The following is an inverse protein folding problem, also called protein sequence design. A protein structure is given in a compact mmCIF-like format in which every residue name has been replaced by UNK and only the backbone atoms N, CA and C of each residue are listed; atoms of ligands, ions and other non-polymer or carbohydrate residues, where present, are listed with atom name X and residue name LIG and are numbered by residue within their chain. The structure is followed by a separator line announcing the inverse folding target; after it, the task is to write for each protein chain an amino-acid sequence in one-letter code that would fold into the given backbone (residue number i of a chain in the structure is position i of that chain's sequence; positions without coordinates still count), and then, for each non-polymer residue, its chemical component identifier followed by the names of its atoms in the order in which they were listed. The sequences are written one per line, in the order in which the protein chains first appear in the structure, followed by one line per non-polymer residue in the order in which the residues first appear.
data_IF_956140321200
#
_entry.id   IF_956140321200
#
_cell.length_a   1.000
_cell.length_b   1.000
_cell.length_c   1.000
_cell.angle_alpha   90.00
_cell.angle_beta   90.00
_cell.angle_gamma   90.00
#
_symmetry.space_group_name_H-M   'P 1'
#
loop_
_entity.id
_entity.type
_entity.pdbx_description
1 polymer ?
2 non-polymer ?
3 non-polymer ?
4 non-polymer ?
5 water ?
#
# COMPACT_ATOMS: atom_id res chain seq x y z
N UNK A 10 -4.90 18.14 7.23
CA UNK A 10 -5.88 17.03 7.29
C UNK A 10 -5.89 16.12 6.04
N UNK A 11 -5.12 16.46 4.98
CA UNK A 11 -5.00 15.64 3.76
C UNK A 11 -4.21 14.34 3.98
N UNK A 12 -4.43 13.70 5.12
CA UNK A 12 -3.72 12.49 5.47
C UNK A 12 -4.35 11.33 4.74
N UNK A 13 -3.54 10.34 4.40
CA UNK A 13 -3.99 9.09 3.81
C UNK A 13 -4.50 8.12 4.87
N UNK A 14 -3.67 7.92 5.90
CA UNK A 14 -4.01 7.07 7.03
C UNK A 14 -4.65 7.93 8.11
N UNK A 15 -5.85 7.52 8.53
CA UNK A 15 -6.63 8.26 9.54
C UNK A 15 -6.41 7.72 10.94
N UNK A 16 -6.35 6.40 11.10
CA UNK A 16 -6.50 5.74 12.41
C UNK A 16 -5.49 4.67 12.77
N UNK A 17 -4.66 4.23 11.83
CA UNK A 17 -3.85 3.06 12.09
C UNK A 17 -2.58 3.47 12.81
N UNK A 18 -2.30 2.78 13.90
CA UNK A 18 -1.09 2.95 14.73
C UNK A 18 -0.52 4.37 14.70
N UNK A 19 -1.30 5.34 15.17
CA UNK A 19 -0.88 6.75 15.07
C UNK A 19 0.23 7.18 16.06
N UNK A 20 0.62 6.30 16.98
CA UNK A 20 1.78 6.48 17.85
C UNK A 20 3.08 6.05 17.14
N UNK A 21 2.97 5.49 15.94
CA UNK A 21 4.14 5.12 15.14
C UNK A 21 4.40 6.21 14.08
N UNK A 22 5.58 6.88 14.11
CA UNK A 22 5.71 8.04 13.19
C UNK A 22 5.88 7.66 11.72
N UNK A 23 6.21 6.39 11.44
CA UNK A 23 6.29 5.92 10.09
C UNK A 23 6.04 4.42 10.05
N UNK A 24 4.87 4.05 9.57
CA UNK A 24 4.47 2.65 9.52
C UNK A 24 5.05 1.95 8.31
N UNK A 25 5.96 1.02 8.58
CA UNK A 25 6.61 0.19 7.61
C UNK A 25 6.44 -1.27 8.05
N UNK A 26 6.11 -2.14 7.12
CA UNK A 26 6.08 -3.60 7.36
C UNK A 26 7.09 -4.32 6.46
N UNK A 27 7.70 -5.38 6.99
CA UNK A 27 8.71 -6.12 6.27
C UNK A 27 8.49 -7.58 6.56
N UNK A 28 8.43 -8.36 5.48
CA UNK A 28 8.13 -9.78 5.54
C UNK A 28 9.14 -10.54 4.72
N UNK A 29 9.42 -11.76 5.15
CA UNK A 29 10.28 -12.67 4.44
C UNK A 29 9.40 -13.54 3.56
N UNK A 30 9.76 -13.62 2.27
CA UNK A 30 9.10 -14.48 1.28
C UNK A 30 8.82 -15.87 1.84
N UNK A 31 9.82 -16.41 2.52
CA UNK A 31 9.79 -17.77 3.06
C UNK A 31 8.63 -18.02 4.04
N UNK A 32 8.19 -16.97 4.75
CA UNK A 32 7.08 -17.07 5.72
C UNK A 32 5.70 -16.88 5.09
N UNK A 33 5.63 -16.48 3.82
CA UNK A 33 4.34 -16.21 3.16
C UNK A 33 3.74 -17.49 2.67
N UNK A 34 2.41 -17.52 2.57
CA UNK A 34 1.74 -18.68 2.00
C UNK A 34 1.85 -18.72 0.48
N UNK A 35 0.84 -19.28 -0.15
CA UNK A 35 0.68 -19.24 -1.60
C UNK A 35 0.29 -17.86 -2.09
N UNK A 36 -0.41 -17.09 -1.27
CA UNK A 36 -0.90 -15.78 -1.69
C UNK A 36 -1.08 -14.87 -0.47
N UNK A 37 -0.37 -13.73 -0.46
CA UNK A 37 -0.55 -12.71 0.56
C UNK A 37 -1.06 -11.47 -0.10
N UNK A 38 -2.06 -10.83 0.52
CA UNK A 38 -2.73 -9.67 -0.04
C UNK A 38 -2.67 -8.52 0.94
N UNK A 39 -1.94 -7.47 0.54
CA UNK A 39 -1.57 -6.37 1.41
C UNK A 39 -2.36 -5.15 1.10
N UNK A 40 -2.72 -4.43 2.15
CA UNK A 40 -3.57 -3.29 2.05
C UNK A 40 -2.76 -2.04 1.63
N UNK A 41 -3.25 -1.30 0.63
CA UNK A 41 -2.64 -0.04 0.22
C UNK A 41 -3.57 1.13 0.45
N UNK A 42 -4.67 0.90 1.16
CA UNK A 42 -5.63 1.99 1.38
C UNK A 42 -5.71 2.50 2.82
N UNK A 43 -5.09 1.79 3.76
CA UNK A 43 -5.02 2.21 5.17
C UNK A 43 -6.45 2.22 5.80
N UNK A 44 -7.35 1.41 5.25
CA UNK A 44 -8.70 1.28 5.82
C UNK A 44 -8.98 -0.13 6.32
N UNK A 45 -8.08 -1.07 6.09
CA UNK A 45 -8.32 -2.47 6.52
C UNK A 45 -8.28 -2.59 8.02
N UNK A 46 -9.19 -3.40 8.59
CA UNK A 46 -9.14 -3.73 10.00
C UNK A 46 -8.08 -4.78 10.31
N UNK A 47 -7.52 -5.41 9.29
CA UNK A 47 -6.48 -6.39 9.46
C UNK A 47 -5.15 -5.85 8.91
N UNK A 48 -4.96 -4.53 8.87
CA UNK A 48 -3.73 -3.92 8.28
C UNK A 48 -2.51 -4.56 8.93
N UNK A 49 -1.47 -4.97 8.19
CA UNK A 49 -1.20 -4.63 6.79
C UNK A 49 -1.88 -5.48 5.74
N UNK A 50 -2.77 -6.40 6.10
CA UNK A 50 -3.46 -7.25 5.14
C UNK A 50 -4.79 -6.64 4.70
N UNK A 51 -5.17 -6.92 3.46
CA UNK A 51 -6.36 -6.35 2.83
C UNK A 51 -7.59 -7.15 3.31
N UNK A 52 -8.66 -6.46 3.67
CA UNK A 52 -9.90 -7.12 4.06
C UNK A 52 -11.09 -6.67 3.20
N UNK A 53 -10.84 -6.05 2.04
CA UNK A 53 -11.91 -5.54 1.17
C UNK A 53 -12.37 -4.11 1.41
N UNK A 54 -11.89 -3.48 2.48
CA UNK A 54 -12.30 -2.10 2.84
C UNK A 54 -12.07 -1.03 1.76
N UNK A 55 -11.08 -1.22 0.88
CA UNK A 55 -10.85 -0.30 -0.24
C UNK A 55 -12.06 -0.02 -1.15
N UNK A 56 -12.93 -1.00 -1.35
CA UNK A 56 -14.14 -0.81 -2.16
C UNK A 56 -15.05 0.30 -1.60
N UNK A 57 -15.29 0.26 -0.30
CA UNK A 57 -16.08 1.30 0.37
C UNK A 57 -15.41 2.67 0.28
N UNK A 58 -14.11 2.70 0.51
CA UNK A 58 -13.33 3.91 0.32
C UNK A 58 -13.49 4.47 -1.12
N UNK A 59 -13.33 3.61 -2.10
CA UNK A 59 -13.42 4.04 -3.51
C UNK A 59 -14.79 4.59 -3.85
N UNK A 60 -15.81 3.85 -3.40
CA UNK A 60 -17.20 4.27 -3.64
C UNK A 60 -17.47 5.60 -2.96
N UNK A 61 -17.00 5.76 -1.72
CA UNK A 61 -17.26 7.00 -1.00
C UNK A 61 -16.55 8.22 -1.61
N UNK A 62 -15.30 8.03 -2.01
CA UNK A 62 -14.44 9.14 -2.48
C UNK A 62 -14.23 9.28 -3.97
N UNK A 63 -14.67 8.29 -4.76
CA UNK A 63 -14.40 8.28 -6.20
C UNK A 63 -13.00 7.80 -6.54
N UNK A 64 -12.29 7.22 -5.56
CA UNK A 64 -10.89 6.79 -5.71
C UNK A 64 -10.86 5.45 -6.42
N UNK A 65 -9.65 4.99 -6.74
CA UNK A 65 -9.47 3.73 -7.48
C UNK A 65 -8.30 2.90 -6.91
N UNK A 66 -8.14 2.90 -5.58
CA UNK A 66 -7.02 2.16 -4.95
C UNK A 66 -7.40 0.71 -4.65
N UNK A 67 -6.39 -0.14 -4.61
CA UNK A 67 -6.58 -1.53 -4.29
C UNK A 67 -5.27 -2.13 -3.80
N UNK A 68 -5.30 -3.44 -3.51
CA UNK A 68 -4.20 -4.12 -2.84
C UNK A 68 -3.01 -4.56 -3.70
N UNK A 69 -1.99 -5.03 -2.99
CA UNK A 69 -0.80 -5.58 -3.56
C UNK A 69 -0.78 -7.05 -3.19
N UNK A 70 -0.64 -7.88 -4.21
CA UNK A 70 -0.67 -9.31 -4.05
C UNK A 70 0.72 -9.86 -4.25
N UNK A 71 1.16 -10.70 -3.31
CA UNK A 71 2.41 -11.44 -3.47
C UNK A 71 2.05 -12.90 -3.43
N UNK A 72 2.43 -13.66 -4.46
CA UNK A 72 1.99 -15.03 -4.61
C UNK A 72 3.10 -15.93 -5.11
N UNK A 73 2.90 -17.23 -4.98
CA UNK A 73 3.81 -18.18 -5.62
C UNK A 73 3.36 -18.43 -7.06
N UNK A 74 4.35 -18.54 -7.96
CA UNK A 74 4.14 -18.75 -9.38
C UNK A 74 3.42 -20.07 -9.69
N UNK A 75 2.77 -20.09 -10.84
CA UNK A 75 1.80 -21.13 -11.22
C UNK A 75 2.37 -22.54 -11.14
N UNK B 9 -12.30 10.73 5.91
CA UNK B 9 -12.73 9.73 4.87
C UNK B 9 -13.65 10.38 3.81
N UNK B 10 -13.26 11.58 3.37
CA UNK B 10 -13.87 12.30 2.25
C UNK B 10 -12.91 12.39 1.03
N UNK B 11 -11.60 12.57 1.27
CA UNK B 11 -10.59 12.74 0.21
C UNK B 11 -10.09 11.44 -0.44
N UNK B 12 -9.77 11.48 -1.74
CA UNK B 12 -9.08 10.37 -2.40
C UNK B 12 -7.67 10.25 -1.82
N UNK B 13 -7.16 9.02 -1.81
CA UNK B 13 -5.79 8.73 -1.43
C UNK B 13 -4.88 8.84 -2.65
N UNK B 14 -5.31 8.24 -3.76
CA UNK B 14 -4.61 8.34 -5.03
C UNK B 14 -5.15 9.56 -5.77
N UNK B 15 -4.28 10.49 -6.09
CA UNK B 15 -4.66 11.70 -6.81
C UNK B 15 -4.47 11.61 -8.32
N UNK B 16 -3.41 10.92 -8.75
CA UNK B 16 -2.99 10.99 -10.14
C UNK B 16 -2.69 9.68 -10.85
N UNK B 17 -2.57 8.56 -10.14
CA UNK B 17 -2.06 7.35 -10.76
C UNK B 17 -3.16 6.57 -11.51
N UNK B 18 -2.91 6.29 -12.79
CA UNK B 18 -3.75 5.45 -13.65
C UNK B 18 -5.26 5.57 -13.33
N UNK B 19 -5.79 6.78 -13.51
CA UNK B 19 -7.15 7.08 -13.15
C UNK B 19 -8.20 6.53 -14.12
N UNK B 20 -7.76 6.04 -15.27
CA UNK B 20 -8.63 5.26 -16.17
C UNK B 20 -8.82 3.83 -15.69
N UNK B 21 -8.04 3.39 -14.70
CA UNK B 21 -8.21 2.03 -14.09
C UNK B 21 -9.07 2.20 -12.84
N UNK B 22 -10.25 1.55 -12.80
CA UNK B 22 -11.14 1.79 -11.67
C UNK B 22 -10.78 1.10 -10.34
N UNK B 23 -9.84 0.17 -10.37
CA UNK B 23 -9.33 -0.43 -9.13
C UNK B 23 -7.90 -0.92 -9.38
N UNK B 24 -6.93 -0.16 -8.88
CA UNK B 24 -5.50 -0.49 -9.11
C UNK B 24 -4.97 -1.54 -8.16
N UNK B 25 -4.68 -2.71 -8.73
CA UNK B 25 -4.19 -3.85 -8.02
C UNK B 25 -2.96 -4.32 -8.78
N UNK B 26 -1.92 -4.66 -8.03
CA UNK B 26 -0.71 -5.27 -8.59
C UNK B 26 -0.48 -6.65 -7.97
N UNK B 27 0.00 -7.58 -8.78
CA UNK B 27 0.24 -8.94 -8.33
C UNK B 27 1.57 -9.36 -8.86
N UNK B 28 2.45 -9.85 -7.96
CA UNK B 28 3.77 -10.29 -8.38
C UNK B 28 4.01 -11.67 -7.87
N UNK B 29 4.78 -12.46 -8.64
CA UNK B 29 5.25 -13.78 -8.19
C UNK B 29 6.52 -13.63 -7.35
N UNK B 30 6.51 -14.21 -6.14
CA UNK B 30 7.67 -14.02 -5.24
C UNK B 30 8.98 -14.55 -5.87
N UNK B 31 8.86 -15.52 -6.78
CA UNK B 31 10.02 -16.02 -7.52
C UNK B 31 10.61 -14.98 -8.49
N UNK B 32 9.84 -13.97 -8.86
CA UNK B 32 10.34 -12.92 -9.76
C UNK B 32 10.98 -11.75 -9.04
N UNK B 33 10.90 -11.72 -7.71
CA UNK B 33 11.46 -10.60 -6.94
C UNK B 33 12.93 -10.86 -6.76
N UNK B 34 13.66 -9.80 -6.52
CA UNK B 34 15.08 -9.98 -6.26
C UNK B 34 15.28 -10.47 -4.84
N UNK B 35 16.30 -9.94 -4.22
CA UNK B 35 16.46 -10.09 -2.79
C UNK B 35 15.47 -9.26 -2.02
N UNK B 36 15.00 -8.16 -2.61
CA UNK B 36 14.14 -7.19 -1.93
C UNK B 36 13.26 -6.41 -2.90
N UNK B 37 11.98 -6.25 -2.56
CA UNK B 37 11.12 -5.27 -3.19
C UNK B 37 10.52 -4.34 -2.14
N UNK B 38 10.42 -3.06 -2.48
CA UNK B 38 9.94 -2.05 -1.56
C UNK B 38 8.76 -1.41 -2.28
N UNK B 39 7.55 -1.66 -1.77
CA UNK B 39 6.32 -1.27 -2.44
C UNK B 39 5.70 -0.04 -1.78
N UNK B 40 5.20 0.83 -2.61
CA UNK B 40 4.62 2.07 -2.17
C UNK B 40 3.21 1.83 -1.62
N UNK B 41 2.92 2.39 -0.46
CA UNK B 41 1.54 2.39 0.08
C UNK B 41 1.00 3.81 0.25
N UNK B 42 1.65 4.79 -0.36
CA UNK B 42 1.22 6.16 -0.25
C UNK B 42 0.67 6.77 -1.56
N UNK B 43 0.82 6.09 -2.69
CA UNK B 43 0.30 6.57 -3.99
C UNK B 43 0.91 7.93 -4.40
N UNK B 44 2.12 8.24 -3.92
CA UNK B 44 2.83 9.45 -4.32
C UNK B 44 4.13 9.14 -5.08
N UNK B 45 4.57 7.88 -5.06
CA UNK B 45 5.74 7.48 -5.85
C UNK B 45 5.63 7.82 -7.34
N UNK B 46 6.71 8.34 -7.94
CA UNK B 46 6.82 8.44 -9.39
C UNK B 46 7.20 7.11 -10.05
N UNK B 47 7.55 6.11 -9.24
CA UNK B 47 7.81 4.74 -9.67
C UNK B 47 6.73 3.74 -9.21
N UNK B 48 5.50 4.18 -8.97
CA UNK B 48 4.45 3.26 -8.46
C UNK B 48 4.32 2.01 -9.35
N UNK B 49 4.22 0.77 -8.81
CA UNK B 49 3.93 0.42 -7.42
C UNK B 49 5.12 0.37 -6.45
N UNK B 50 6.31 0.82 -6.90
CA UNK B 50 7.49 0.80 -6.07
C UNK B 50 7.64 2.10 -5.31
N UNK B 51 8.14 1.98 -4.07
CA UNK B 51 8.46 3.14 -3.22
C UNK B 51 9.70 3.85 -3.74
N UNK B 52 9.62 5.18 -3.88
CA UNK B 52 10.78 6.03 -4.23
C UNK B 52 11.05 7.13 -3.17
N UNK B 53 10.52 6.93 -1.96
CA UNK B 53 10.73 7.84 -0.85
C UNK B 53 9.80 9.02 -0.77
N UNK B 54 8.86 9.15 -1.73
CA UNK B 54 7.92 10.29 -1.74
C UNK B 54 7.01 10.31 -0.50
N UNK B 55 6.82 9.18 0.16
CA UNK B 55 6.09 9.15 1.46
C UNK B 55 6.64 10.08 2.55
N UNK B 56 7.96 10.34 2.53
CA UNK B 56 8.54 11.24 3.53
C UNK B 56 8.02 12.67 3.32
N UNK B 57 7.98 13.12 2.06
CA UNK B 57 7.48 14.47 1.78
C UNK B 57 5.99 14.56 2.14
N UNK B 58 5.24 13.52 1.80
CA UNK B 58 3.84 13.46 2.18
C UNK B 58 3.59 13.59 3.70
N UNK B 59 4.31 12.77 4.46
CA UNK B 59 4.23 12.76 5.92
C UNK B 59 4.63 14.08 6.51
N UNK B 60 5.73 14.66 5.98
CA UNK B 60 6.19 15.99 6.37
C UNK B 60 5.10 17.05 6.17
N UNK B 61 4.51 17.08 4.97
CA UNK B 61 3.48 18.07 4.59
C UNK B 61 2.14 17.88 5.31
N UNK B 62 1.73 16.64 5.51
CA UNK B 62 0.39 16.36 6.05
C UNK B 62 0.36 15.98 7.52
N UNK B 63 1.52 15.69 8.10
CA UNK B 63 1.60 15.13 9.45
C UNK B 63 1.21 13.66 9.51
N UNK B 64 1.16 12.97 8.37
CA UNK B 64 0.75 11.55 8.28
C UNK B 64 1.91 10.66 8.72
N UNK B 65 1.66 9.36 8.76
CA UNK B 65 2.68 8.41 9.20
C UNK B 65 2.71 7.16 8.34
N UNK B 66 2.53 7.31 7.02
CA UNK B 66 2.53 6.17 6.12
C UNK B 66 3.95 5.81 5.65
N UNK B 67 4.10 4.55 5.26
CA UNK B 67 5.35 4.06 4.74
C UNK B 67 5.16 2.81 3.94
N UNK B 68 6.25 2.31 3.37
CA UNK B 68 6.18 1.25 2.41
C UNK B 68 6.07 -0.15 3.03
N UNK B 69 5.89 -1.12 2.14
CA UNK B 69 5.89 -2.55 2.45
C UNK B 69 7.09 -3.19 1.78
N UNK B 70 7.88 -3.91 2.58
CA UNK B 70 9.09 -4.59 2.10
C UNK B 70 8.85 -6.09 2.06
N UNK B 71 9.05 -6.67 0.87
CA UNK B 71 9.13 -8.10 0.72
C UNK B 71 10.58 -8.41 0.40
N UNK B 72 11.13 -9.38 1.14
CA UNK B 72 12.53 -9.74 1.01
C UNK B 72 12.78 -11.23 1.30
N UNK B 73 13.99 -11.69 0.97
CA UNK B 73 14.44 -13.01 1.41
C UNK B 73 15.09 -12.89 2.80
N UNK B 74 14.90 -13.91 3.64
CA UNK B 74 15.51 -14.00 5.00
C UNK B 74 16.90 -13.38 5.14
#
# INVERSE_FOLDING_TARGET
RFYVKDHRNKAMINLHIQKDNPKIVHAFDMEDLGDKAVYCRCWRSKKFPFCDGAHTKHNEETGDNVGPLIIKKKET
RFYVKDHRNKAMINLHIQKDNPKIVHAFDMEDLGDKAVYCRCWRSKKFPFCDGAHTKHNEETGDNVGPLIIKKKET
#
